data_IF_883311756333
#
_entry.id   IF_883311756333
#
_cell.length_a   1.000
_cell.length_b   1.000
_cell.length_c   1.000
_cell.angle_alpha   90.00
_cell.angle_beta   90.00
_cell.angle_gamma   90.00
#
_symmetry.space_group_name_H-M   'P 1'
#
loop_
_entity.id
_entity.type
_entity.pdbx_description
1 polymer ?
#
# COMPACT_ATOMS: atom_id res chain seq x y z
N UNK A 1 -15.03 -3.40 11.81
CA UNK A 1 -14.29 -3.43 13.08
C UNK A 1 -15.16 -2.22 13.86
N UNK A 2 -15.08 -2.69 15.05
CA UNK A 2 -16.18 -2.29 16.25
C UNK A 2 -15.05 -2.11 17.71
N UNK A 3 -15.54 -1.30 17.84
CA UNK A 3 -14.15 -0.66 19.84
C UNK A 3 -15.16 -0.27 20.38
N UNK A 4 -15.07 -0.35 21.56
CA UNK A 4 -15.79 -0.30 22.69
C UNK A 4 -14.97 -0.16 23.85
N UNK A 5 -14.82 1.40 24.62
CA UNK A 5 -13.94 0.99 25.76
C UNK A 5 -14.47 2.43 27.04
N UNK A 6 -14.37 1.87 28.13
CA UNK A 6 -14.51 2.46 29.00
C UNK A 6 -13.63 2.97 30.14
N UNK A 7 -14.00 4.27 31.27
CA UNK A 7 -12.86 4.97 31.77
C UNK A 7 -13.78 4.70 33.23
N UNK A 8 -13.00 4.72 34.40
CA UNK A 8 -13.37 5.14 35.30
C UNK A 8 -12.09 6.03 36.46
N UNK A 9 -12.79 6.78 36.98
CA UNK A 9 -11.22 7.44 37.70
C UNK A 9 -11.34 6.77 39.82
N UNK A 10 -10.23 7.09 39.92
CA UNK A 10 -10.37 7.15 41.38
C UNK A 10 -10.52 5.80 42.19
N UNK A 11 -9.43 5.01 41.58
CA UNK A 11 -9.83 3.80 42.40
C UNK A 11 -9.24 3.33 43.45
N UNK A 12 -9.85 2.52 44.22
CA UNK A 12 -9.69 2.79 45.94
C UNK A 12 -8.68 1.84 46.12
N UNK A 13 -8.20 0.83 45.31
CA UNK A 13 -7.01 -0.45 45.42
C UNK A 13 -6.24 -0.43 43.71
N UNK A 14 -4.89 0.36 44.56
CA UNK A 14 -4.08 0.86 43.00
C UNK A 14 -3.45 -0.99 42.73
N UNK A 15 -3.54 -2.20 43.31
CA UNK A 15 -3.12 -3.54 42.87
C UNK A 15 -4.22 -3.82 42.60
N UNK A 16 -5.74 -3.95 42.25
CA UNK A 16 -6.61 -4.33 41.72
C UNK A 16 -7.50 -3.85 40.83
N UNK A 17 -7.28 -3.26 39.76
CA UNK A 17 -7.84 -2.47 38.66
C UNK A 17 -9.11 -3.11 38.02
N UNK A 18 -9.94 -3.20 39.24
CA UNK A 18 -11.62 -3.30 38.77
C UNK A 18 -12.49 -2.04 38.50
N UNK A 19 -13.49 -2.03 37.63
CA UNK A 19 -14.26 -1.23 37.52
C UNK A 19 -14.91 -0.84 39.07
N UNK A 20 -15.83 -1.60 39.60
CA UNK A 20 -16.48 -1.89 41.06
C UNK A 20 -15.60 -0.99 42.20
N UNK A 21 -14.60 -1.30 42.00
CA UNK A 21 -13.48 -0.59 42.84
C UNK A 21 -13.44 0.93 42.55
N UNK A 22 -13.68 1.47 41.18
CA UNK A 22 -13.31 2.73 40.99
C UNK A 22 -14.84 3.71 41.43
N UNK A 23 -14.46 4.73 42.31
CA UNK A 23 -15.35 5.70 42.69
C UNK A 23 -15.80 6.97 41.75
N UNK A 24 -14.46 6.98 40.89
CA UNK A 24 -14.71 8.50 40.24
C UNK A 24 -15.98 8.40 39.13
N UNK A 25 -15.96 9.64 38.02
CA UNK A 25 -16.55 9.43 37.25
C UNK A 25 -16.46 8.51 36.03
N UNK A 26 -17.16 7.94 35.10
CA UNK A 26 -17.21 7.33 34.11
C UNK A 26 -17.41 7.50 33.16
N UNK A 27 -16.37 7.79 32.03
CA UNK A 27 -16.37 8.00 30.49
C UNK A 27 -16.31 7.04 30.20
N UNK A 28 -17.49 6.22 28.59
CA UNK A 28 -17.29 5.74 28.03
C UNK A 28 -17.49 6.09 26.60
N UNK A 29 -17.26 5.11 25.61
CA UNK A 29 -17.22 5.13 23.99
C UNK A 29 -17.39 4.25 23.50
N UNK A 30 -17.12 4.31 21.85
CA UNK A 30 -16.62 3.37 20.51
C UNK A 30 -17.02 4.20 19.43
N UNK A 31 -16.52 3.29 18.56
CA UNK A 31 -16.32 3.59 16.81
C UNK A 31 -16.92 2.89 16.19
N UNK A 32 -17.91 2.41 15.43
CA UNK A 32 -17.91 1.29 14.21
C UNK A 32 -17.61 1.83 13.02
N UNK A 33 -16.67 1.12 12.25
CA UNK A 33 -16.16 1.28 10.99
C UNK A 33 -16.13 0.57 10.31
N UNK A 34 -16.56 0.37 9.03
CA UNK A 34 -17.00 -0.88 7.74
C UNK A 34 -15.94 -0.47 6.45
N UNK A 35 -15.29 -1.30 5.59
CA UNK A 35 -15.00 -1.14 4.46
C UNK A 35 -15.15 -2.49 3.56
N UNK A 36 -15.32 -2.46 2.25
CA UNK A 36 -15.65 -3.76 1.54
C UNK A 36 -14.66 -3.98 0.34
N UNK A 37 -13.98 -4.59 -0.09
CA UNK A 37 -12.98 -4.85 -1.36
C UNK A 37 -13.85 -6.31 -1.63
N UNK A 38 -13.73 -5.87 -3.33
CA UNK A 38 -13.97 -6.83 -4.51
C UNK A 38 -12.85 -6.71 -5.23
N UNK A 39 -12.43 -8.05 -5.57
CA UNK A 39 -11.71 -8.27 -6.81
C UNK A 39 -11.73 -9.03 -7.55
N UNK A 40 -11.36 -9.10 -9.19
CA UNK A 40 -11.24 -9.98 -10.12
C UNK A 40 -9.93 -10.46 -10.62
N UNK A 41 -9.24 -11.49 -10.72
CA UNK A 41 -8.36 -11.19 -11.43
C UNK A 41 -8.11 -12.81 -12.48
N UNK A 42 -7.28 -12.95 -13.29
CA UNK A 42 -6.83 -13.59 -14.35
C UNK A 42 -5.01 -13.50 -14.72
N UNK A 43 -4.70 -15.23 -14.79
CA UNK A 43 -3.22 -15.27 -14.86
C UNK A 43 -3.45 -15.82 -16.05
N UNK A 44 -2.16 -15.96 -17.11
CA UNK A 44 -2.19 -16.71 -18.41
C UNK A 44 -0.23 -16.76 -18.29
N UNK A 45 -0.03 -18.24 -18.15
CA UNK A 45 1.58 -18.59 -18.28
C UNK A 45 1.45 -18.92 -19.67
N UNK A 46 2.61 -19.10 -20.50
CA UNK A 46 3.21 -19.67 -22.10
C UNK A 46 4.55 -19.85 -21.77
N UNK A 47 4.82 -20.85 -21.40
CA UNK A 47 6.00 -21.84 -21.83
C UNK A 47 6.30 -22.45 -23.05
N UNK A 48 7.71 -22.10 -24.11
CA UNK A 48 7.88 -22.15 -25.15
C UNK A 48 8.78 -23.05 -25.42
N UNK A 49 9.14 -24.57 -25.07
CA UNK A 49 10.32 -25.38 -25.20
C UNK A 49 11.04 -25.11 -24.45
N UNK A 50 10.96 -24.71 -22.95
CA UNK A 50 11.27 -24.53 -21.82
C UNK A 50 12.27 -23.02 -22.01
N UNK A 51 12.54 -22.67 -23.07
CA UNK A 51 13.15 -21.76 -23.56
C UNK A 51 12.93 -20.23 -23.26
N UNK A 52 11.59 -20.11 -23.90
CA UNK A 52 10.69 -18.43 -23.61
C UNK A 52 9.87 -19.09 -22.75
N UNK A 53 9.24 -17.84 -21.76
CA UNK A 53 8.46 -17.94 -20.74
C UNK A 53 7.54 -16.63 -20.82
N UNK A 54 6.60 -16.69 -20.11
CA UNK A 54 5.68 -15.49 -20.17
C UNK A 54 4.63 -15.58 -19.48
N UNK A 55 4.31 -14.29 -18.76
CA UNK A 55 3.17 -14.60 -17.31
C UNK A 55 2.59 -13.01 -17.79
N UNK A 56 1.26 -13.43 -17.91
CA UNK A 56 0.32 -12.45 -17.96
C UNK A 56 -0.61 -12.13 -17.07
N UNK A 57 -0.73 -11.41 -16.13
CA UNK A 57 -2.36 -11.00 -14.72
C UNK A 57 -3.00 -9.86 -15.24
N UNK A 58 -3.85 -9.97 -14.83
CA UNK A 58 -4.90 -8.60 -14.84
C UNK A 58 -5.65 -8.75 -13.45
N UNK A 59 -5.46 -7.78 -13.28
CA UNK A 59 -6.75 -7.64 -11.84
C UNK A 59 -7.26 -6.46 -12.17
N UNK A 60 -8.86 -6.77 -11.61
CA UNK A 60 -9.73 -5.68 -11.43
C UNK A 60 -10.25 -5.66 -10.26
N UNK A 61 -9.83 -4.30 -9.47
CA UNK A 61 -10.00 -4.39 -7.73
C UNK A 61 -10.96 -2.54 -7.71
N UNK A 62 -11.78 -3.44 -6.94
CA UNK A 62 -13.06 -2.25 -6.26
C UNK A 62 -12.96 -2.05 -4.51
N UNK A 63 -12.80 -1.31 -4.29
CA UNK A 63 -12.88 -0.66 -2.47
C UNK A 63 -14.10 0.68 -2.53
N UNK A 64 -14.64 0.17 -1.47
CA UNK A 64 -15.70 1.02 -0.52
C UNK A 64 -15.41 2.52 -0.13
N UNK A 65 -13.58 2.53 -0.11
CA UNK A 65 -12.93 3.82 0.56
C UNK A 65 -12.48 5.01 -0.18
N UNK A 66 -12.78 5.01 -2.07
CA UNK A 66 -12.74 5.66 -2.38
C UNK A 66 -14.47 6.07 -3.31
N UNK A 67 -14.59 7.78 -3.56
CA UNK A 67 -15.91 8.19 -4.31
C UNK A 67 -16.54 6.73 -5.57
N UNK A 68 -17.87 6.66 -5.83
CA UNK A 68 -18.51 5.93 -6.60
C UNK A 68 -17.43 5.49 -7.90
N UNK A 69 -17.49 6.81 -8.30
CA UNK A 69 -16.62 6.54 -9.80
C UNK A 69 -15.19 6.25 -10.08
N UNK A 70 -14.74 6.58 -8.52
CA UNK A 70 -12.90 6.17 -8.62
C UNK A 70 -13.02 5.00 -7.83
N UNK A 71 -13.96 3.90 -7.06
CA UNK A 71 -13.44 2.63 -6.76
C UNK A 71 -12.92 1.89 -7.45
N UNK A 72 -13.08 1.68 -9.06
CA UNK A 72 -12.42 0.45 -9.73
C UNK A 72 -11.62 0.73 -10.30
N UNK A 73 -10.40 0.05 -9.87
CA UNK A 73 -9.07 0.15 -11.28
C UNK A 73 -8.53 -0.89 -11.77
N UNK A 74 -7.97 -1.14 -12.59
CA UNK A 74 -7.19 -2.34 -13.01
C UNK A 74 -6.07 -2.17 -13.03
N UNK A 75 -5.24 -3.27 -12.87
CA UNK A 75 -3.77 -3.56 -12.33
C UNK A 75 -3.33 -4.63 -13.58
N UNK A 76 -2.59 -4.56 -14.39
CA UNK A 76 -1.59 -5.19 -15.16
C UNK A 76 -0.96 -5.36 -14.87
N UNK A 77 0.16 -6.79 -15.11
CA UNK A 77 1.51 -7.30 -15.14
C UNK A 77 1.84 -8.18 -16.03
N UNK A 78 2.99 -8.00 -16.19
CA UNK A 78 3.47 -9.08 -17.80
C UNK A 78 5.11 -9.52 -16.83
N UNK A 79 5.64 -10.70 -17.37
CA UNK A 79 6.39 -11.05 -17.14
C UNK A 79 7.02 -11.55 -18.60
N UNK A 80 8.23 -11.89 -18.78
CA UNK A 80 9.21 -12.41 -19.87
C UNK A 80 10.35 -12.83 -19.49
N UNK A 81 10.75 -14.10 -19.43
CA UNK A 81 12.11 -15.03 -19.27
C UNK A 81 12.52 -15.90 -20.23
N UNK A 82 13.89 -15.47 -20.42
CA UNK A 82 14.61 -16.27 -21.78
C UNK A 82 15.62 -17.20 -21.13
N UNK A 83 16.00 -18.34 -21.29
CA UNK A 83 16.50 -19.37 -21.16
C UNK A 83 17.37 -19.06 -22.00
N UNK A 84 18.93 -18.57 -22.54
CA UNK A 84 19.70 -18.47 -23.21
C UNK A 84 20.39 -19.48 -23.55
N UNK A 85 20.98 -20.43 -22.47
CA UNK A 85 21.60 -21.48 -22.49
C UNK A 85 20.98 -22.64 -22.90
N UNK A 86 19.47 -22.29 -23.49
CA UNK A 86 18.73 -23.51 -24.38
C UNK A 86 18.69 -23.64 -25.69
N UNK A 87 19.39 -22.20 -26.17
CA UNK A 87 19.71 -22.61 -27.47
C UNK A 87 20.29 -22.81 -28.02
N UNK A 88 20.38 -23.58 -29.29
CA UNK A 88 21.47 -24.51 -30.15
C UNK A 88 22.87 -23.96 -30.16
N UNK A 89 23.06 -22.83 -30.02
CA UNK A 89 24.17 -22.02 -30.54
C UNK A 89 24.58 -22.11 -29.22
N UNK A 90 24.26 -22.38 -27.65
CA UNK A 90 25.11 -22.28 -26.51
C UNK A 90 25.29 -23.49 -26.05
N UNK A 91 25.31 -24.97 -27.13
CA UNK A 91 25.74 -26.11 -26.39
C UNK A 91 27.35 -25.76 -26.24
N UNK A 92 28.22 -25.36 -26.77
CA UNK A 92 29.74 -25.40 -26.59
C UNK A 92 29.84 -24.22 -25.24
N UNK A 93 29.10 -23.40 -25.11
CA UNK A 93 29.22 -22.53 -23.83
C UNK A 93 28.81 -23.03 -22.49
N UNK A 94 28.07 -24.09 -22.87
CA UNK A 94 27.46 -25.00 -21.28
C UNK A 94 28.22 -25.57 -20.40
N UNK A 95 29.75 -26.12 -20.73
CA UNK A 95 30.23 -26.33 -19.48
C UNK A 95 31.17 -25.38 -19.00
N UNK A 96 31.50 -23.96 -19.29
CA UNK A 96 31.82 -22.50 -18.51
C UNK A 96 30.05 -21.97 -18.18
N UNK A 97 29.92 -21.57 -18.75
CA UNK A 97 28.09 -21.15 -18.59
C UNK A 97 26.87 -22.28 -18.50
N UNK A 98 27.14 -22.81 -16.85
CA UNK A 98 25.96 -23.65 -17.01
C UNK A 98 24.39 -23.64 -17.66
N UNK A 99 23.83 -22.41 -16.76
CA UNK A 99 22.79 -21.19 -16.73
C UNK A 99 23.19 -20.17 -17.25
N UNK A 100 21.86 -19.69 -18.07
CA UNK A 100 21.88 -18.08 -18.45
C UNK A 100 20.27 -17.96 -18.51
N UNK A 101 19.79 -17.40 -17.56
CA UNK A 101 19.01 -16.62 -18.29
C UNK A 101 18.33 -15.09 -17.88
N UNK A 102 17.83 -14.75 -18.86
CA UNK A 102 17.33 -13.28 -19.02
C UNK A 102 16.08 -13.07 -18.60
N UNK A 103 15.67 -11.93 -17.74
CA UNK A 103 14.14 -12.15 -17.26
C UNK A 103 13.84 -9.97 -17.44
N UNK A 104 12.50 -9.97 -17.93
CA UNK A 104 12.02 -8.49 -17.63
C UNK A 104 10.26 -8.63 -16.53
N UNK A 105 10.37 -7.65 -16.26
CA UNK A 105 8.79 -7.80 -15.98
C UNK A 105 8.45 -6.04 -15.76
N UNK A 106 7.23 -6.17 -15.81
CA UNK A 106 6.79 -4.70 -15.68
C UNK A 106 5.78 -4.80 -14.98
N UNK A 107 4.82 -4.70 -13.94
CA UNK A 107 3.53 -4.25 -13.36
C UNK A 107 2.94 -3.29 -12.39
N UNK A 108 1.32 -3.20 -11.96
CA UNK A 108 0.72 -2.19 -12.07
C UNK A 108 0.43 -2.73 -9.92
N UNK A 109 0.30 -2.27 -9.37
CA UNK A 109 -0.52 -2.84 -7.67
C UNK A 109 -1.36 -1.65 -7.52
N UNK A 110 -1.98 -1.51 -7.08
CA UNK A 110 -3.27 -0.09 -6.88
C UNK A 110 -2.67 -0.43 -4.94
N UNK A 111 -2.14 0.69 -4.07
CA UNK A 111 -2.49 0.82 -2.79
C UNK A 111 -3.64 1.74 -2.33
N UNK A 112 -4.53 0.93 -1.32
CA UNK A 112 -5.53 1.86 -0.45
C UNK A 112 -5.20 1.84 1.17
N UNK A 113 -3.78 2.09 1.16
CA UNK A 113 -3.68 2.26 2.59
C UNK A 113 -4.38 3.82 3.04
N UNK A 114 -5.25 3.56 2.97
CA UNK A 114 -5.94 5.08 3.32
C UNK A 114 -7.22 5.05 4.85
N UNK A 115 -7.48 5.84 5.12
CA UNK A 115 -8.61 5.67 6.39
C UNK A 115 -9.84 5.67 5.19
N UNK A 116 -11.19 4.90 6.02
CA UNK A 116 -12.45 4.78 5.57
C UNK A 116 -12.55 6.40 5.07
N UNK A 117 -13.40 6.75 4.23
CA UNK A 117 -14.24 7.77 3.62
C UNK A 117 -13.72 9.19 3.70
N UNK A 118 -11.90 9.42 3.75
CA UNK A 118 -11.38 10.24 3.76
C UNK A 118 -11.71 11.15 2.63
N UNK A 119 -12.88 11.01 1.36
CA UNK A 119 -13.49 12.05 0.78
C UNK A 119 -15.23 12.69 1.21
N UNK A 120 -15.37 12.21 2.98
CA UNK A 120 -16.50 12.85 3.19
C UNK A 120 -16.27 13.84 4.59
N UNK A 121 -16.71 15.30 4.06
CA UNK A 121 -16.63 15.86 4.98
C UNK A 121 -16.99 15.58 6.49
N UNK A 122 -16.62 15.75 7.45
CA UNK A 122 -17.17 15.33 8.69
C UNK A 122 -17.24 16.60 10.10
N UNK A 123 -17.97 17.37 10.74
CA UNK A 123 -17.87 17.73 11.53
C UNK A 123 -18.01 16.87 13.11
N UNK A 124 -17.18 17.71 13.93
CA UNK A 124 -16.74 17.20 15.15
C UNK A 124 -17.37 18.10 15.95
N UNK A 125 -18.18 16.91 17.38
CA UNK A 125 -18.70 18.06 18.77
C UNK A 125 -17.44 18.18 19.33
N UNK A 126 -17.75 19.53 19.66
CA UNK A 126 -16.50 19.64 20.89
C UNK A 126 -17.33 20.72 21.57
N UNK A 127 -16.93 20.00 22.99
CA UNK A 127 -17.43 21.31 24.51
C UNK A 127 -16.31 22.79 24.61
N UNK A 128 -17.32 23.40 24.30
CA UNK A 128 -16.63 24.99 24.79
C UNK A 128 -15.66 24.92 26.02
N UNK A 129 -14.61 25.73 25.71
CA UNK A 129 -14.03 26.18 26.87
C UNK A 129 -14.61 27.15 27.58
N UNK A 130 -15.60 27.21 27.53
CA UNK A 130 -16.36 28.63 28.36
C UNK A 130 -17.58 28.24 28.95
N UNK A 131 -18.17 28.47 30.25
CA UNK A 131 -18.70 28.33 30.96
C UNK A 131 -20.23 29.08 30.53
N UNK A 132 -21.25 28.29 30.48
CA UNK A 132 -22.12 29.57 30.34
C UNK A 132 -23.45 28.66 30.97
N UNK A 133 -24.26 29.24 32.16
CA UNK A 133 -25.29 29.03 32.45
C UNK A 133 -24.68 27.68 33.60
N UNK A 134 -23.49 27.31 34.33
CA UNK A 134 -23.04 26.66 34.68
C UNK A 134 -22.32 25.28 34.08
N UNK A 135 -22.48 25.25 32.92
CA UNK A 135 -22.48 23.95 31.87
C UNK A 135 -21.60 24.62 30.79
N UNK A 136 -20.54 23.74 30.01
CA UNK A 136 -19.87 24.41 28.76
C UNK A 136 -20.87 23.77 27.25
N UNK A 137 -20.84 24.89 26.52
CA UNK A 137 -21.65 24.50 25.46
C UNK A 137 -20.93 23.36 24.67
N UNK A 138 -21.87 23.00 23.73
CA UNK A 138 -21.07 21.88 22.96
C UNK A 138 -21.42 22.45 21.31
N UNK A 139 -20.92 22.56 20.81
CA UNK A 139 -20.82 23.28 19.45
C UNK A 139 -19.67 22.28 18.09
N UNK A 140 -20.75 22.58 16.82
CA UNK A 140 -19.59 22.05 15.71
C UNK A 140 -18.65 22.60 15.59
N UNK A 141 -17.48 21.72 15.29
CA UNK A 141 -16.35 22.31 14.57
C UNK A 141 -16.36 22.56 13.14
N UNK A 142 -15.86 23.38 13.02
CA UNK A 142 -15.62 23.70 11.21
C UNK A 142 -15.11 22.59 10.45
N UNK A 143 -15.50 22.20 9.33
CA UNK A 143 -15.62 20.26 8.96
C UNK A 143 -14.07 21.26 8.21
N UNK A 144 -13.09 19.82 8.25
CA UNK A 144 -12.37 20.26 7.53
C UNK A 144 -12.04 20.09 5.76
N UNK A 145 -11.71 20.30 4.98
CA UNK A 145 -11.10 20.06 3.42
C UNK A 145 -11.04 18.88 3.26
N UNK A 146 -11.93 18.45 2.24
CA UNK A 146 -11.61 17.18 2.07
C UNK A 146 -11.49 17.49 0.42
N UNK A 147 -10.73 16.95 -0.01
CA UNK A 147 -10.53 16.10 -2.38
C UNK A 147 -12.19 15.68 -2.13
N UNK A 148 -12.76 15.47 -3.18
CA UNK A 148 -13.83 14.86 -3.91
C UNK A 148 -13.20 13.66 -4.90
N UNK A 149 -11.87 13.53 -5.39
CA UNK A 149 -11.19 13.07 -6.17
C UNK A 149 -10.34 12.21 -5.89
N UNK A 150 -10.39 11.93 -4.72
CA UNK A 150 -9.28 10.73 -4.09
C UNK A 150 -9.55 9.31 -4.72
N UNK A 151 -8.70 8.92 -5.27
CA UNK A 151 -8.09 7.82 -5.61
C UNK A 151 -7.42 6.39 -5.30
N UNK A 152 -7.04 5.67 -6.27
CA UNK A 152 -6.40 4.84 -5.94
C UNK A 152 -4.98 5.02 -6.00
N UNK A 153 -3.88 4.84 -5.46
CA UNK A 153 -2.38 5.31 -5.40
C UNK A 153 -1.51 3.87 -6.29
N UNK A 154 -1.07 4.41 -7.04
CA UNK A 154 -0.42 3.13 -7.79
C UNK A 154 0.90 3.20 -7.99
N UNK A 155 1.37 1.83 -7.54
CA UNK A 155 2.91 1.42 -7.53
C UNK A 155 2.95 0.72 -8.91
N UNK A 156 3.78 1.26 -10.10
CA UNK A 156 4.13 0.99 -11.02
C UNK A 156 5.70 0.22 -11.05
N UNK A 157 6.47 -1.16 -11.38
CA UNK A 157 7.46 -1.17 -11.02
C UNK A 157 7.79 -1.70 -12.91
N UNK A 158 8.94 -1.55 -12.86
CA UNK A 158 9.84 -2.27 -13.98
C UNK A 158 11.22 -2.70 -13.41
N UNK A 159 11.42 -4.27 -13.99
CA UNK A 159 12.39 -5.01 -13.31
C UNK A 159 12.84 -5.53 -14.88
N UNK A 160 14.55 -5.43 -14.54
CA UNK A 160 15.19 -6.49 -15.62
C UNK A 160 16.50 -7.19 -14.09
N UNK A 161 16.33 -8.49 -15.06
CA UNK A 161 17.43 -9.00 -14.21
C UNK A 161 17.86 -10.78 -15.18
N UNK A 162 19.24 -10.91 -14.40
CA UNK A 162 20.45 -11.84 -15.41
C UNK A 162 20.60 -13.11 -14.04
N UNK A 163 19.94 -13.79 -14.22
CA UNK A 163 20.56 -15.16 -13.41
C UNK A 163 21.85 -16.19 -14.28
N UNK A 164 22.81 -15.82 -13.97
CA UNK A 164 23.86 -16.72 -14.14
C UNK A 164 24.14 -17.85 -13.78
N UNK A 165 24.65 -18.93 -14.29
CA UNK A 165 25.55 -20.31 -13.29
C UNK A 165 26.60 -20.71 -13.71
N UNK A 166 28.06 -20.64 -13.46
CA UNK A 166 29.50 -20.59 -14.20
C UNK A 166 29.72 -22.22 -13.12
N UNK A 167 30.05 -22.80 -14.11
CA UNK A 167 30.75 -24.20 -13.80
C UNK A 167 29.94 -24.97 -13.06
N UNK A 168 28.19 -24.93 -12.78
CA UNK A 168 27.86 -25.81 -11.67
C UNK A 168 28.13 -25.34 -10.35
N UNK A 169 28.87 -23.88 -10.23
CA UNK A 169 29.15 -23.87 -8.90
C UNK A 169 29.19 -22.28 -8.40
N UNK A 170 29.36 -21.71 -9.48
CA UNK A 170 29.56 -19.95 -8.98
C UNK A 170 27.76 -19.21 -9.48
N UNK A 171 26.42 -19.18 -8.90
CA UNK A 171 25.47 -18.24 -9.07
C UNK A 171 25.92 -16.76 -9.04
N UNK A 172 25.31 -15.83 -10.00
CA UNK A 172 25.30 -14.88 -10.11
C UNK A 172 24.28 -14.10 -10.59
N UNK A 173 23.03 -13.59 -9.68
CA UNK A 173 22.10 -12.58 -9.89
C UNK A 173 22.19 -11.09 -9.78
N UNK A 174 21.73 -10.83 -11.16
CA UNK A 174 21.75 -9.43 -10.77
C UNK A 174 20.26 -8.29 -11.42
N UNK A 175 20.43 -7.63 -10.40
CA UNK A 175 18.76 -7.14 -10.86
C UNK A 175 18.75 -5.59 -10.95
N UNK A 176 18.12 -5.16 -11.58
CA UNK A 176 18.03 -3.37 -12.03
C UNK A 176 16.48 -3.47 -11.65
N UNK A 177 15.78 -2.50 -10.83
CA UNK A 177 14.79 -1.88 -10.97
C UNK A 177 14.46 -0.47 -10.79
N UNK A 178 13.40 0.14 -11.40
CA UNK A 178 12.65 0.83 -11.22
C UNK A 178 10.86 1.11 -10.66
N UNK A 179 10.80 1.58 -9.81
CA UNK A 179 9.57 1.75 -8.70
C UNK A 179 8.67 3.19 -9.16
N UNK A 180 7.94 3.44 -9.51
CA UNK A 180 6.92 4.43 -9.54
C UNK A 180 6.05 4.45 -8.64
N UNK A 181 5.52 5.29 -7.83
CA UNK A 181 4.20 5.41 -6.91
C UNK A 181 3.90 6.94 -7.69
N UNK A 182 2.79 6.25 -7.91
CA UNK A 182 1.79 7.37 -8.57
C UNK A 182 0.98 7.83 -8.43
N UNK A 183 0.02 9.25 -7.61
CA UNK A 183 -0.81 9.23 -7.28
C UNK A 183 -1.09 8.93 -5.72
N UNK A 184 0.03 9.41 -4.69
CA UNK A 184 0.03 8.96 -3.45
C UNK A 184 -0.71 10.29 -2.71
N UNK A 185 -1.62 9.67 -1.61
CA UNK A 185 -1.98 10.61 -0.70
C UNK A 185 -1.57 11.49 0.29
N UNK A 186 -1.25 12.73 -0.52
CA UNK A 186 -0.47 13.51 0.61
C UNK A 186 -1.22 15.03 0.84
N UNK A 187 -0.86 15.76 1.58
CA UNK A 187 -1.81 17.02 2.20
C UNK A 187 -1.10 18.25 0.62
N UNK A 188 -2.24 18.64 0.03
CA UNK A 188 -2.41 19.60 -0.64
C UNK A 188 -1.01 20.62 -0.15
N UNK A 189 -0.11 20.97 -0.78
CA UNK A 189 1.11 22.63 -0.58
C UNK A 189 0.67 23.62 -1.41
N UNK A 190 1.19 24.22 -0.49
CA UNK A 190 1.37 25.84 -1.18
C UNK A 190 -0.11 27.02 -0.65
N UNK A 191 -1.39 26.30 -0.28
CA UNK A 191 -2.18 26.93 0.51
C UNK A 191 -1.83 27.83 1.73
N UNK A 192 -2.24 28.95 1.10
CA UNK A 192 -1.51 30.45 1.74
C UNK A 192 -2.82 30.20 2.92
N UNK A 193 -1.94 30.90 4.20
CA UNK A 193 -2.83 31.30 5.52
C UNK A 193 -4.27 31.40 5.37
N UNK A 194 -4.73 32.42 4.21
CA UNK A 194 -6.11 32.60 4.32
C UNK A 194 -6.97 31.43 3.80
N UNK A 195 -6.31 30.70 3.81
CA UNK A 195 -7.28 29.25 3.48
C UNK A 195 -8.38 28.39 4.61
N UNK A 196 -7.81 29.02 5.78
CA UNK A 196 -8.55 29.11 6.93
C UNK A 196 -9.16 27.75 7.68
N UNK A 197 -8.40 26.54 6.99
CA UNK A 197 -8.74 25.32 7.62
C UNK A 197 -7.62 24.45 7.56
N UNK A 198 -7.52 23.23 7.68
CA UNK A 198 -6.05 22.25 7.15
C UNK A 198 -6.86 22.00 5.24
N UNK A 199 -5.38 21.79 4.89
CA UNK A 199 -4.94 21.34 3.98
C UNK A 199 -5.41 19.90 3.48
N UNK A 200 -6.55 20.13 2.32
CA UNK A 200 -6.91 18.40 2.45
C UNK A 200 -6.24 17.47 1.25
N UNK A 201 -6.19 16.13 2.16
CA UNK A 201 -5.35 15.31 1.51
C UNK A 201 -6.03 15.24 -0.02
N UNK A 202 -4.95 14.66 -1.26
CA UNK A 202 -5.14 14.24 -2.52
C UNK A 202 -4.03 13.43 -3.07
N UNK A 203 -4.51 12.99 -4.07
CA UNK A 203 -3.82 11.98 -4.99
C UNK A 203 -2.53 13.61 -5.78
N UNK A 204 -1.90 14.03 -4.88
CA UNK A 204 -0.95 15.03 -5.65
C UNK A 204 0.61 14.52 -5.38
N UNK A 205 1.19 13.55 -4.73
CA UNK A 205 2.86 13.09 -4.59
C UNK A 205 2.92 12.26 -5.98
N UNK A 206 4.40 12.03 -6.48
CA UNK A 206 4.23 11.24 -7.10
C UNK A 206 6.23 11.09 -6.30
N UNK A 207 6.20 9.72 -6.64
CA UNK A 207 7.81 9.18 -5.89
C UNK A 207 8.38 8.00 -6.87
N UNK A 208 9.92 8.27 -7.40
CA UNK A 208 10.42 7.27 -8.09
C UNK A 208 11.47 6.85 -7.80
N UNK A 209 11.89 5.85 -7.62
CA UNK A 209 12.84 4.71 -6.76
C UNK A 209 13.67 3.99 -7.43
N UNK A 210 15.15 4.04 -7.80
CA UNK A 210 15.66 3.34 -8.82
C UNK A 210 16.90 2.57 -8.28
N UNK A 211 16.98 1.17 -8.35
CA UNK A 211 18.16 0.35 -7.86
C UNK A 211 18.32 -0.49 -8.31
N UNK A 212 19.77 -1.21 -8.07
CA UNK A 212 20.12 -2.20 -8.59
C UNK A 212 20.74 -3.60 -7.14
N UNK A 213 20.30 -4.70 -7.55
CA UNK A 213 20.93 -5.59 -6.73
C UNK A 213 21.95 -6.72 -7.27
N UNK A 214 23.00 -7.31 -6.75
CA UNK A 214 23.65 -8.13 -7.08
C UNK A 214 23.76 -9.06 -5.79
N UNK A 215 24.15 -10.72 -6.63
CA UNK A 215 23.90 -11.81 -5.38
C UNK A 215 24.94 -12.38 -6.13
N UNK A 216 26.13 -13.17 -4.98
CA UNK A 216 26.93 -13.87 -5.71
C UNK A 216 26.75 -15.45 -4.68
N UNK A 217 26.62 -16.79 -5.36
CA UNK A 217 26.38 -17.79 -4.52
C UNK A 217 27.71 -18.69 -4.85
N UNK A 218 28.07 -19.38 -3.85
CA UNK A 218 29.52 -20.52 -4.05
C UNK A 218 28.90 -21.89 -3.64
N UNK A 219 28.12 -22.68 -4.29
CA UNK A 219 28.39 -24.26 -4.18
C UNK A 219 29.53 -24.98 -4.07
N UNK A 220 29.87 -25.61 -2.58
CA UNK A 220 31.14 -26.42 -3.49
C UNK A 220 30.08 -27.97 -2.82
N UNK A 221 29.93 -28.90 -4.32
CA UNK A 221 29.82 -30.31 -4.09
C UNK A 221 30.82 -31.16 -3.90
#
# INVERSE_FOLDING_TARGET
>A
YVSHWANKKDLLTPNNPQFDLATGDQTSGGSHSWNSQFGVFGRINYNYKEKYLLEANLRYDGTSKFPTDLKWRWFPSFSAGWRVTEEPWMEGAKEVLSSLKVRGSWGSIGDQSVSNSLYIPTMSLTNSTWIHNDAKDVYYSTPAAVASDITWQEIQTLGFGIDAQLFNKIGITFDWFERKTKNMIVGAEGLGIGFGTTAPNGNYGDLSTRGWELALDYGHV
#
